data_IF_084066216563
#
_entry.id   IF_084066216563
#
_cell.length_a   1.000
_cell.length_b   1.000
_cell.length_c   1.000
_cell.angle_alpha   90.00
_cell.angle_beta   90.00
_cell.angle_gamma   90.00
#
_symmetry.space_group_name_H-M   'P 1'
#
loop_
_entity.id
_entity.type
_entity.pdbx_description
1 polymer ?
#
# COMPACT_ATOMS: atom_id res chain seq x y z
N UNK A 1 -9.46 -9.82 -10.62
CA UNK A 1 -10.24 -9.28 -9.52
C UNK A 1 -11.26 -8.88 -9.70
N UNK A 2 -11.98 -8.64 -8.68
CA UNK A 2 -13.48 -8.32 -9.00
C UNK A 2 -13.35 -6.80 -8.33
N UNK A 3 -12.31 -6.18 -8.01
CA UNK A 3 -12.70 -5.12 -7.06
C UNK A 3 -11.54 -3.69 -7.97
N UNK A 4 -11.24 -4.19 -8.68
CA UNK A 4 -9.65 -3.70 -9.19
C UNK A 4 -10.59 -2.53 -9.67
N UNK A 5 -9.86 -1.14 -9.54
CA UNK A 5 -10.01 0.29 -8.99
C UNK A 5 -8.82 0.55 -10.25
N UNK A 6 -9.21 1.55 -11.35
CA UNK A 6 -8.46 2.11 -12.54
C UNK A 6 -8.47 3.70 -11.70
N UNK A 7 -7.35 4.13 -11.75
CA UNK A 7 -6.84 5.64 -11.41
C UNK A 7 -6.61 6.52 -12.31
N UNK A 8 -6.59 8.00 -12.57
CA UNK A 8 -6.08 8.89 -13.46
C UNK A 8 -4.82 8.61 -14.23
N UNK A 9 -3.95 8.23 -13.01
CA UNK A 9 -2.67 8.26 -13.69
C UNK A 9 -2.26 7.06 -14.04
N UNK A 10 -2.95 6.01 -14.30
CA UNK A 10 -3.16 4.63 -15.23
C UNK A 10 -2.27 3.56 -14.22
N UNK A 11 -2.32 3.98 -13.07
CA UNK A 11 -2.17 2.96 -12.23
C UNK A 11 -3.47 2.14 -12.15
N UNK A 12 -3.73 1.16 -11.19
CA UNK A 12 -4.71 0.50 -10.84
C UNK A 12 -4.34 -0.24 -9.52
N UNK A 13 -5.30 -0.21 -8.66
CA UNK A 13 -5.18 -1.06 -7.45
C UNK A 13 -6.60 -2.30 -7.10
N UNK A 14 -6.33 -3.18 -6.42
CA UNK A 14 -7.04 -3.34 -5.46
C UNK A 14 -7.08 -3.46 -3.64
N UNK A 15 -8.14 -3.19 -3.41
CA UNK A 15 -8.33 -3.70 -1.69
C UNK A 15 -9.17 -5.20 -1.98
N UNK A 16 -8.34 -5.71 -1.10
CA UNK A 16 -8.45 -7.37 -0.95
C UNK A 16 -9.04 -6.99 0.02
N UNK A 17 -8.79 -6.51 1.43
CA UNK A 17 -9.10 -6.86 2.23
C UNK A 17 -9.06 -5.73 3.42
N UNK A 18 -9.86 -5.37 4.52
CA UNK A 18 -9.99 -4.40 5.63
C UNK A 18 -10.59 -4.55 6.78
N UNK A 19 -9.76 -4.59 8.07
CA UNK A 19 -10.21 -4.75 9.62
C UNK A 19 -10.46 -3.78 9.89
N UNK A 20 -11.33 -3.54 10.73
CA UNK A 20 -11.39 -2.70 11.69
C UNK A 20 -10.85 -3.15 13.12
N UNK A 21 -10.86 -2.17 14.43
CA UNK A 21 -10.03 -3.12 15.47
C UNK A 21 -11.43 -3.72 16.13
N UNK A 22 -10.90 -5.08 16.72
CA UNK A 22 -11.80 -6.10 17.68
C UNK A 22 -11.95 -6.93 16.03
N UNK A 23 -11.57 -7.03 14.97
CA UNK A 23 -11.98 -8.46 14.34
C UNK A 23 -11.08 -9.09 14.03
N UNK A 24 -10.61 -10.12 15.13
CA UNK A 24 -9.74 -10.95 15.21
C UNK A 24 -10.27 -11.99 15.36
N UNK A 25 -11.89 -12.22 14.56
CA UNK A 25 -12.38 -13.50 14.35
C UNK A 25 -12.49 -14.55 12.92
N UNK A 26 -11.46 -15.16 13.40
CA UNK A 26 -11.28 -15.74 11.92
C UNK A 26 -12.30 -16.40 11.26
N UNK A 27 -13.34 -16.81 11.93
CA UNK A 27 -14.39 -17.49 11.32
C UNK A 27 -15.64 -16.72 11.36
N UNK A 28 -15.64 -15.54 10.70
CA UNK A 28 -16.32 -14.96 10.56
C UNK A 28 -17.57 -14.93 9.20
N UNK A 29 -18.80 -14.60 9.38
CA UNK A 29 -19.71 -15.29 8.27
C UNK A 29 -19.03 -14.61 6.52
N UNK A 30 -19.93 -15.25 6.06
CA UNK A 30 -19.93 -14.44 4.58
C UNK A 30 -20.04 -13.30 4.77
N UNK A 31 -21.21 -12.59 5.12
CA UNK A 31 -21.23 -11.37 5.10
C UNK A 31 -20.22 -10.67 5.27
N UNK A 32 -19.64 -10.92 6.50
CA UNK A 32 -18.44 -10.30 6.87
C UNK A 32 -17.44 -9.65 6.55
N UNK A 33 -16.77 -11.42 5.62
CA UNK A 33 -15.77 -11.07 4.46
C UNK A 33 -16.12 -10.62 3.05
N UNK A 34 -17.26 -10.41 2.86
CA UNK A 34 -17.98 -9.78 1.96
C UNK A 34 -17.84 -8.18 2.21
N UNK A 35 -18.11 -7.94 3.08
CA UNK A 35 -17.90 -6.87 4.15
C UNK A 35 -16.10 -5.83 3.87
N UNK A 36 -15.58 -6.74 4.19
CA UNK A 36 -13.99 -6.97 4.45
C UNK A 36 -13.25 -6.68 3.24
N UNK A 37 -13.97 -7.28 2.14
CA UNK A 37 -13.40 -7.66 0.82
C UNK A 37 -13.78 -6.11 -0.02
N UNK A 38 -14.68 -5.47 -0.16
CA UNK A 38 -15.39 -5.07 -0.96
C UNK A 38 -15.19 -3.55 -0.49
N UNK A 39 -14.99 -3.84 0.88
CA UNK A 39 -15.07 -2.10 1.65
C UNK A 39 -14.40 -1.27 1.25
N UNK A 40 -15.06 0.01 0.79
CA UNK A 40 -14.13 1.32 0.10
C UNK A 40 -13.88 2.42 1.60
N UNK A 41 -12.51 2.45 1.30
CA UNK A 41 -11.43 3.51 2.22
C UNK A 41 -11.83 4.98 1.60
N UNK A 42 -11.48 6.37 2.29
CA UNK A 42 -11.67 7.05 2.02
C UNK A 42 -10.27 7.40 1.31
N UNK A 43 -9.40 6.69 1.61
CA UNK A 43 -7.53 7.38 1.41
C UNK A 43 -7.00 5.58 1.47
N UNK A 44 -5.90 6.22 1.98
CA UNK A 44 -4.55 4.87 1.68
C UNK A 44 -4.95 3.74 3.34
N UNK A 45 -4.54 4.99 3.73
CA UNK A 45 -4.81 4.09 5.44
C UNK A 45 -5.69 3.41 5.61
N UNK A 46 -5.52 2.36 6.88
CA UNK A 46 -6.86 1.54 7.06
C UNK A 46 -7.15 2.50 8.44
N UNK A 47 -8.64 1.75 9.08
CA UNK A 47 -9.29 2.35 10.24
C UNK A 47 -8.12 2.08 11.07
N UNK A 48 -8.13 3.19 12.41
CA UNK A 48 -7.58 3.17 13.15
C UNK A 48 -7.61 2.29 14.14
N UNK A 49 -6.35 1.49 14.46
CA UNK A 49 -6.61 0.16 15.25
C UNK A 49 -6.23 -1.12 14.21
N UNK A 50 -7.50 -0.79 12.87
CA UNK A 50 -7.52 -1.90 11.98
C UNK A 50 -5.62 -2.60 10.86
N UNK A 51 -6.18 -3.12 9.83
CA UNK A 51 -5.42 -3.12 8.25
C UNK A 51 -5.70 -3.27 7.38
N UNK A 52 -5.30 -3.14 6.97
CA UNK A 52 -5.72 -3.21 5.31
C UNK A 52 -4.68 -4.46 4.17
N UNK A 53 -4.99 -4.99 3.49
CA UNK A 53 -4.42 -5.47 2.48
C UNK A 53 -5.17 -5.03 1.04
N UNK A 54 -4.27 -4.71 0.34
CA UNK A 54 -4.34 -4.47 -1.04
C UNK A 54 -2.99 -4.77 -2.02
N UNK A 55 -3.07 -4.32 -3.60
CA UNK A 55 -2.50 -4.96 -4.28
C UNK A 55 -2.64 -3.76 -5.00
N UNK A 56 -1.26 -3.30 -5.62
CA UNK A 56 -0.81 -1.65 -6.28
C UNK A 56 -0.55 -2.53 -7.93
N UNK A 57 -0.84 -1.80 -8.52
CA UNK A 57 0.01 -2.41 -9.98
C UNK A 57 0.35 -0.62 -10.75
N UNK A 58 1.43 -0.72 -10.73
CA UNK A 58 2.39 0.36 -11.23
C UNK A 58 2.18 0.37 -12.37
N UNK A 59 1.62 1.56 -13.42
CA UNK A 59 2.05 1.68 -14.88
C UNK A 59 3.30 1.87 -15.06
N UNK A 60 4.12 1.49 -16.76
CA UNK A 60 4.80 1.53 -17.14
C UNK A 60 5.59 3.31 -16.92
N UNK A 61 6.63 3.35 -16.77
CA UNK A 61 7.56 4.64 -16.73
C UNK A 61 6.62 5.79 -16.30
N UNK A 62 5.82 5.68 -15.26
CA UNK A 62 4.79 6.63 -14.51
C UNK A 62 5.41 6.44 -12.93
N UNK A 63 4.66 7.57 -11.74
CA UNK A 63 5.19 7.71 -11.05
C UNK A 63 3.93 7.88 -9.88
N UNK A 64 3.82 7.17 -8.65
CA UNK A 64 2.65 7.44 -7.42
C UNK A 64 3.23 8.68 -6.37
N UNK A 65 2.54 8.99 -6.25
CA UNK A 65 2.64 10.59 -5.21
C UNK A 65 3.30 10.42 -4.23
N UNK A 66 4.61 11.27 -3.61
CA UNK A 66 4.72 10.97 -2.20
C UNK A 66 4.08 11.25 -1.20
N UNK A 67 4.21 10.37 -0.05
CA UNK A 67 3.12 10.46 0.86
C UNK A 67 3.94 9.48 2.41
N UNK A 68 2.76 9.74 3.27
CA UNK A 68 3.30 8.71 4.26
C UNK A 68 1.89 8.64 5.13
N UNK A 69 1.86 7.47 6.00
CA UNK A 69 0.44 7.21 6.64
C UNK A 69 1.07 6.40 8.09
N UNK A 70 0.10 6.40 9.07
CA UNK A 70 0.76 6.34 10.47
C UNK A 70 0.51 4.43 10.14
N UNK A 71 1.65 4.01 9.58
CA UNK A 71 1.14 2.74 9.55
C UNK A 71 2.27 2.01 9.51
N UNK A 72 2.62 0.47 9.69
CA UNK A 72 3.70 -0.24 9.35
C UNK A 72 3.43 -1.02 8.27
N UNK A 73 3.73 -0.74 6.97
CA UNK A 73 3.58 -1.59 5.82
C UNK A 73 4.65 -2.20 5.51
N UNK A 74 3.54 -3.57 4.86
CA UNK A 74 4.80 -4.81 4.24
C UNK A 74 4.22 -4.80 3.31
N UNK A 75 5.28 -4.66 2.21
CA UNK A 75 5.61 -4.60 0.66
C UNK A 75 6.04 -5.96 0.17
N UNK A 76 5.52 -6.19 -0.79
CA UNK A 76 6.03 -7.12 -1.51
C UNK A 76 5.98 -7.28 -3.25
N UNK A 77 6.88 -7.08 -3.94
CA UNK A 77 7.16 -6.92 -4.96
C UNK A 77 6.67 -8.15 -5.91
N UNK A 78 5.58 -8.39 -6.58
CA UNK A 78 4.92 -9.86 -7.24
C UNK A 78 5.51 -9.83 -8.55
N UNK A 79 5.61 -8.44 -9.15
CA UNK A 79 5.60 -9.25 -10.54
C UNK A 79 6.61 -7.40 -11.11
N UNK A 80 7.38 -7.32 -11.74
CA UNK A 80 8.26 -6.42 -12.63
C UNK A 80 9.25 -5.99 -11.69
N UNK A 81 9.39 -4.54 -11.77
CA UNK A 81 10.81 -3.81 -11.16
C UNK A 81 9.96 -2.59 -10.44
N UNK A 82 10.32 -1.87 -9.57
CA UNK A 82 10.24 -0.56 -9.60
C UNK A 82 11.31 -0.14 -8.61
N UNK A 83 11.28 1.52 -8.43
CA UNK A 83 12.24 2.02 -7.09
C UNK A 83 11.24 2.54 -6.07
N UNK A 84 11.28 2.67 -4.94
CA UNK A 84 11.06 3.27 -3.57
C UNK A 84 12.10 4.43 -3.98
N UNK A 85 10.97 5.76 -3.63
CA UNK A 85 11.79 7.31 -3.70
C UNK A 85 11.49 7.64 -2.09
N UNK A 86 12.57 7.72 -1.68
CA UNK A 86 12.65 8.31 0.17
C UNK A 86 12.52 9.58 -0.28
N UNK A 87 12.58 10.18 1.02
CA UNK A 87 13.61 11.37 1.37
C UNK A 87 14.46 11.52 1.50
N UNK A 88 15.23 13.16 0.88
CA UNK A 88 16.63 13.55 0.82
C UNK A 88 17.16 12.80 -0.72
N UNK A 89 16.13 12.54 -1.60
CA UNK A 89 16.48 11.71 -2.75
C UNK A 89 17.19 10.10 -2.48
N UNK A 90 16.73 9.92 -1.66
CA UNK A 90 17.46 8.44 -1.73
C UNK A 90 16.30 7.66 -2.38
N UNK A 91 17.04 6.20 -2.87
CA UNK A 91 15.98 5.24 -3.35
C UNK A 91 16.17 4.49 -3.25
N UNK A 92 15.38 2.88 -3.54
CA UNK A 92 15.50 1.39 -3.44
C UNK A 92 15.10 1.09 -4.13
N UNK A 93 16.23 0.38 -5.50
CA UNK A 93 15.49 -0.69 -6.46
C UNK A 93 15.06 -1.74 -5.50
N UNK A 94 13.81 -2.29 -6.10
CA UNK A 94 13.55 -3.47 -5.92
C UNK A 94 13.00 -4.41 -6.97
N UNK A 95 13.06 -5.21 -6.85
CA UNK A 95 12.58 -6.84 -8.09
C UNK A 95 11.92 -7.69 -7.82
N UNK A 96 11.08 -8.27 -8.83
CA UNK A 96 10.15 -9.27 -7.98
C UNK A 96 10.61 -10.15 -6.96
N UNK A 97 9.82 -10.38 -5.99
CA UNK A 97 10.41 -11.64 -5.07
C UNK A 97 10.92 -10.56 -3.94
N UNK A 98 10.96 -9.64 -3.99
CA UNK A 98 11.66 -8.69 -2.93
C UNK A 98 10.60 -8.15 -2.02
N UNK A 99 10.89 -8.12 -0.40
CA UNK A 99 10.13 -7.79 0.43
C UNK A 99 10.62 -6.61 1.01
N UNK A 100 10.05 -6.12 1.79
CA UNK A 100 10.21 -4.71 2.79
C UNK A 100 9.38 -4.20 3.71
N UNK A 101 9.65 -3.70 5.07
CA UNK A 101 8.99 -3.11 5.82
C UNK A 101 9.17 -1.78 5.88
N UNK A 102 8.31 -1.08 6.22
CA UNK A 102 8.56 0.75 6.32
C UNK A 102 7.49 0.64 6.96
N UNK A 103 7.94 2.03 7.45
CA UNK A 103 7.50 2.94 9.48
C UNK A 103 7.81 3.53 9.04
N UNK A 104 6.07 3.89 8.61
CA UNK A 104 5.61 5.65 8.52
C UNK A 104 6.57 7.15 7.88
N UNK A 105 7.56 6.30 6.84
CA UNK A 105 8.31 7.02 6.54
C UNK A 105 7.78 7.69 5.03
N UNK A 106 7.91 8.92 4.76
CA UNK A 106 7.58 9.85 3.64
C UNK A 106 8.03 8.84 2.20
N UNK A 107 7.56 8.10 1.20
CA UNK A 107 7.59 7.77 -0.06
C UNK A 107 7.12 7.96 -1.03
N UNK A 108 7.06 7.23 -2.15
CA UNK A 108 6.50 6.85 -3.14
C UNK A 108 7.19 5.92 -4.45
N UNK A 109 6.53 5.63 -4.86
CA UNK A 109 6.88 4.27 -6.15
C UNK A 109 6.74 5.00 -7.56
N UNK A 110 7.93 4.29 -8.16
CA UNK A 110 7.78 4.47 -9.48
C UNK A 110 8.04 3.49 -10.31
N UNK A 111 8.14 3.25 -11.34
CA UNK A 111 8.24 2.29 -12.48
C UNK A 111 8.67 2.82 -13.58
N UNK A 112 10.27 2.85 -13.22
CA UNK A 112 10.61 2.99 -14.94
C UNK A 112 11.13 2.46 -16.30
N UNK A 113 10.59 0.95 -15.88
CA UNK A 113 10.45 0.24 -16.79
C UNK A 113 9.51 0.55 -18.12
N UNK A 114 9.06 -0.67 -18.78
CA UNK A 114 8.26 -0.90 -19.66
C UNK A 114 7.03 -1.72 -19.71
N UNK A 115 7.32 -2.43 -18.60
CA UNK A 115 6.27 -3.29 -18.22
C UNK A 115 5.89 -2.96 -16.52
N UNK A 116 3.91 -3.04 -16.41
CA UNK A 116 3.95 -2.80 -15.17
C UNK A 116 4.84 -4.10 -13.72
N UNK A 117 4.54 -2.53 -12.72
CA UNK A 117 4.87 -3.33 -11.47
C UNK A 117 3.87 -3.52 -10.54
N UNK A 118 3.96 -4.96 -10.15
CA UNK A 118 2.56 -4.87 -9.09
C UNK A 118 3.46 -5.47 -7.72
N UNK A 119 2.35 -5.03 -6.55
CA UNK A 119 3.28 -4.89 -5.11
C UNK A 119 1.37 -5.27 -4.67
N UNK A 120 1.81 -6.00 -3.39
CA UNK A 120 0.85 -6.52 -2.19
C UNK A 120 1.68 -5.89 -1.45
N UNK A 121 0.29 -4.84 -0.50
CA UNK A 121 0.66 -4.25 0.51
C UNK A 121 -0.06 -4.28 1.59
N UNK A 122 0.14 -4.73 2.86
CA UNK A 122 -0.01 -5.03 4.22
C UNK A 122 -0.05 -3.55 5.28
N UNK A 123 -0.75 -2.87 5.29
CA UNK A 123 -0.78 -1.44 6.11
C UNK A 123 -1.48 -1.82 7.63
N UNK A 124 -0.60 -1.81 8.15
CA UNK A 124 -1.19 -1.99 9.90
C UNK A 124 -1.08 -0.75 10.75
N UNK A 125 -2.18 -0.42 11.14
CA UNK A 125 -2.14 0.71 11.55
C UNK A 125 -1.81 1.07 13.19
N UNK A 126 -0.61 1.93 13.36
CA UNK A 126 0.16 1.95 14.41
C UNK A 126 -0.11 3.27 14.52
N UNK A 127 0.66 3.92 15.73
CA UNK A 127 0.99 5.17 16.53
C UNK A 127 1.52 6.29 15.76
N UNK A 128 1.27 7.17 15.59
CA UNK A 128 1.61 8.51 15.27
C UNK A 128 3.42 8.65 15.89
N UNK A 129 4.57 8.90 14.85
CA UNK A 129 5.62 9.11 15.89
C UNK A 129 5.56 10.00 16.47
N UNK A 130 6.49 10.27 17.55
CA UNK A 130 6.31 11.50 18.49
C UNK A 130 6.84 12.75 17.68
N UNK A 131 7.59 12.57 16.41
CA UNK A 131 8.24 13.31 15.50
C UNK A 131 8.06 12.60 14.18
N UNK A 132 6.90 14.02 13.62
CA UNK A 132 6.78 13.36 12.25
C UNK A 132 8.13 13.16 11.16
N UNK A 133 8.10 11.91 10.49
CA UNK A 133 8.90 11.37 10.01
C UNK A 133 8.18 12.47 8.19
N UNK A 134 8.73 13.21 7.59
CA UNK A 134 7.99 14.45 6.86
C UNK A 134 9.47 14.23 6.11
N UNK A 135 8.82 14.81 4.42
CA UNK A 135 9.67 15.66 3.85
C UNK A 135 10.19 17.29 4.13
N UNK A 136 11.69 17.18 3.95
CA UNK A 136 12.44 18.40 4.21
C UNK A 136 11.58 19.52 3.82
N UNK A 137 11.58 20.34 5.35
CA UNK A 137 10.65 21.48 4.34
C UNK A 137 11.73 22.38 3.77
#
# INVERSE_FOLDING_TARGET
>A
MDNVIEMPSGHSGALMWVADPGDAHVNGSVDQEADRAYRKLPGIAPPTGGHVFRILQLAPGKSAFMHRTDTIDYAIVQQGACVMKLDGDEEVAMNAGDVMVQRGTWHGWENRGDEPCRLAFILISSEAPEKHLHMED
#
